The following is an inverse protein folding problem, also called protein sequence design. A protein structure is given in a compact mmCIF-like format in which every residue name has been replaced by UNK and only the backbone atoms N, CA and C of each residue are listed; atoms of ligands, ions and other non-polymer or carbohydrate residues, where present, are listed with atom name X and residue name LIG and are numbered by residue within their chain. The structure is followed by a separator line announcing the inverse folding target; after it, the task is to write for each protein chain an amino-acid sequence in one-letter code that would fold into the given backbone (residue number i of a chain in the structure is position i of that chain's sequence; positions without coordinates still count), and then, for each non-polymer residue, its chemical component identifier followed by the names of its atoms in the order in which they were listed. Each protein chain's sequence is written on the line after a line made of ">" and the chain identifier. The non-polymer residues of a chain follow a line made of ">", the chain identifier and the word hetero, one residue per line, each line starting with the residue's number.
data_IF_740814776715
#
_entry.id   IF_740814776715
#
_cell.length_a   1.000
_cell.length_b   1.000
_cell.length_c   1.000
_cell.angle_alpha   90.00
_cell.angle_beta   90.00
_cell.angle_gamma   90.00
#
_symmetry.space_group_name_H-M   'P 1'
#
loop_
_entity.id
_entity.type
_entity.pdbx_description
1 polymer ?
#
# COMPACT_ATOMS: atom_id res chain seq x y z
N UNK A 1 4.00 -83.21 -3.16
CA UNK A 1 4.66 -82.09 -2.50
C UNK A 1 3.59 -81.03 -2.62
N UNK A 2 3.47 -80.02 -1.75
CA UNK A 2 2.53 -78.88 -1.49
C UNK A 2 3.46 -77.98 -1.93
N UNK A 3 2.16 -77.05 -2.69
CA UNK A 3 2.80 -75.67 -3.22
C UNK A 3 2.38 -74.47 -2.03
N UNK A 4 3.71 -73.98 -1.82
CA UNK A 4 3.55 -72.86 -0.40
C UNK A 4 2.96 -71.62 -1.11
N UNK A 5 1.74 -71.11 -1.16
CA UNK A 5 1.05 -69.80 -1.10
C UNK A 5 1.52 -68.85 -0.59
N UNK A 6 2.47 -68.01 -0.81
CA UNK A 6 2.84 -66.57 -0.37
C UNK A 6 1.30 -65.54 -0.12
N UNK A 7 1.40 -65.53 0.41
CA UNK A 7 0.54 -64.51 1.94
C UNK A 7 0.78 -62.87 1.17
N UNK A 8 0.08 -62.34 0.63
CA UNK A 8 0.77 -61.11 0.09
C UNK A 8 0.52 -60.28 1.51
N UNK A 9 1.83 -59.03 1.53
CA UNK A 9 1.80 -58.28 2.99
C UNK A 9 0.21 -57.36 3.03
N UNK A 10 -0.48 -56.93 3.86
CA UNK A 10 -1.92 -55.67 3.29
C UNK A 10 -1.17 -54.80 3.57
N UNK A 11 -2.21 -54.12 3.17
CA UNK A 11 -1.63 -52.69 2.31
C UNK A 11 -1.64 -51.79 3.77
N UNK A 12 -0.92 -50.97 4.09
CA UNK A 12 -0.82 -50.06 5.37
C UNK A 12 -1.95 -49.61 5.57
N UNK A 13 -3.11 -49.65 6.47
CA UNK A 13 -4.35 -48.68 6.60
C UNK A 13 -4.03 -47.65 6.05
N UNK A 14 -5.48 -47.18 5.09
CA UNK A 14 -5.78 -45.99 4.53
C UNK A 14 -5.96 -44.96 5.94
N UNK A 15 -4.85 -43.95 5.66
CA UNK A 15 -4.79 -42.83 6.54
C UNK A 15 -6.05 -42.10 6.28
N UNK A 16 -7.27 -42.48 7.02
CA UNK A 16 -8.41 -41.60 7.09
C UNK A 16 -7.84 -40.56 6.78
N UNK A 17 -7.80 -39.62 5.36
CA UNK A 17 -7.80 -38.29 4.90
C UNK A 17 -9.00 -37.48 5.66
N UNK A 18 -9.10 -36.77 6.36
CA UNK A 18 -9.88 -35.74 6.60
C UNK A 18 -9.75 -34.86 5.65
N UNK A 19 -10.34 -34.77 4.77
CA UNK A 19 -10.27 -33.66 3.45
C UNK A 19 -10.20 -32.59 3.82
N UNK A 20 -8.85 -32.05 3.14
CA UNK A 20 -8.26 -30.61 3.74
C UNK A 20 -9.89 -29.60 3.75
N UNK A 21 -11.26 -30.26 2.55
CA UNK A 21 -12.02 -28.97 2.66
C UNK A 21 -12.83 -29.64 4.10
N UNK A 22 -12.46 -30.44 5.05
CA UNK A 22 -13.63 -30.57 5.95
C UNK A 22 -12.79 -30.13 7.09
N UNK A 23 -11.10 -29.32 7.08
CA UNK A 23 -10.41 -29.05 8.23
C UNK A 23 -10.27 -27.16 7.69
N UNK A 24 -10.91 -26.76 6.91
CA UNK A 24 -11.44 -25.25 6.85
C UNK A 24 -12.63 -24.94 7.76
N UNK A 25 -12.45 -25.13 8.78
CA UNK A 25 -13.29 -23.83 9.74
C UNK A 25 -13.14 -22.49 10.01
N UNK A 26 -13.81 -22.08 9.60
CA UNK A 26 -13.40 -20.33 10.14
C UNK A 26 -12.83 -20.11 11.52
N UNK A 27 -12.77 -20.82 12.31
CA UNK A 27 -11.85 -20.64 13.67
C UNK A 27 -10.88 -21.88 13.98
N UNK A 28 -10.24 -22.50 12.57
CA UNK A 28 -9.30 -23.91 12.59
C UNK A 28 -7.52 -22.84 12.20
N UNK A 29 -7.99 -21.94 11.75
CA UNK A 29 -6.57 -21.37 11.54
C UNK A 29 -6.21 -19.97 12.05
N UNK A 30 -4.83 -20.03 12.29
CA UNK A 30 -4.26 -18.44 12.61
C UNK A 30 -4.06 -17.12 11.66
N UNK A 31 -4.56 -16.44 11.59
CA UNK A 31 -4.29 -14.97 10.90
C UNK A 31 -3.53 -14.66 10.72
N UNK A 32 -2.94 -14.45 9.84
CA UNK A 32 -1.49 -14.18 9.28
C UNK A 32 -1.62 -12.98 9.04
N UNK A 33 -0.81 -11.66 9.57
CA UNK A 33 -0.95 -10.29 8.64
C UNK A 33 0.88 -10.03 8.77
N UNK A 34 0.99 -9.10 7.51
CA UNK A 34 1.97 -8.38 7.27
C UNK A 34 1.90 -7.06 8.32
N UNK A 35 1.25 -6.58 8.69
CA UNK A 35 1.18 -5.34 9.92
C UNK A 35 1.95 -5.74 11.50
N UNK A 36 3.06 -4.54 11.28
CA UNK A 36 4.16 -4.49 12.21
C UNK A 36 2.88 -4.57 13.71
N UNK A 37 3.28 -5.18 14.21
CA UNK A 37 2.93 -4.56 16.02
C UNK A 37 3.45 -3.79 16.76
N UNK A 38 4.23 -3.13 16.42
CA UNK A 38 5.34 -2.30 17.17
C UNK A 38 5.86 -1.37 16.29
N UNK A 39 5.57 -0.23 16.40
CA UNK A 39 6.52 1.10 15.34
C UNK A 39 7.95 1.16 16.08
N UNK A 40 8.77 1.73 15.55
CA UNK A 40 9.85 2.02 15.58
C UNK A 40 9.94 3.30 16.59
N UNK A 41 10.69 3.09 17.80
CA UNK A 41 10.80 3.69 18.56
C UNK A 41 11.50 5.49 18.19
N UNK A 42 12.06 5.42 16.84
CA UNK A 42 12.19 6.91 16.49
C UNK A 42 11.05 7.57 15.91
N UNK A 43 10.03 7.04 15.89
CA UNK A 43 8.74 8.05 15.62
C UNK A 43 8.52 8.90 17.18
N UNK A 44 8.33 9.98 16.67
CA UNK A 44 8.21 10.56 17.91
C UNK A 44 6.86 10.13 18.98
N UNK A 45 6.60 10.94 19.56
CA UNK A 45 5.33 10.54 20.68
C UNK A 45 4.16 11.78 19.78
N UNK A 46 4.52 12.72 19.67
CA UNK A 46 3.89 14.02 19.34
C UNK A 46 3.36 13.54 17.45
N UNK A 47 3.80 12.76 17.17
CA UNK A 47 3.89 12.34 15.60
C UNK A 47 2.73 11.65 15.49
N UNK A 48 2.50 10.37 16.12
CA UNK A 48 1.97 9.45 16.33
C UNK A 48 0.70 9.71 17.19
N UNK A 49 0.65 10.87 18.19
CA UNK A 49 -0.72 11.95 18.77
C UNK A 49 -1.58 12.70 17.23
N UNK A 50 -1.13 12.72 16.24
CA UNK A 50 -1.31 13.62 15.63
C UNK A 50 -1.71 13.03 13.93
N UNK A 51 -1.01 11.43 13.43
CA UNK A 51 -1.06 10.86 12.74
C UNK A 51 -1.45 9.15 13.21
N UNK A 52 -2.35 8.71 12.60
CA UNK A 52 -2.70 7.54 12.33
C UNK A 52 -1.48 6.89 11.55
N UNK A 53 -0.66 6.11 12.24
CA UNK A 53 0.46 5.37 11.62
C UNK A 53 0.50 3.71 11.16
N UNK A 54 0.37 3.25 10.38
CA UNK A 54 0.67 1.47 10.42
C UNK A 54 2.15 1.29 9.72
N UNK A 55 2.65 0.28 10.22
CA UNK A 55 3.93 -0.18 9.40
C UNK A 55 3.45 -1.52 9.25
N UNK A 56 3.91 -1.91 7.38
CA UNK A 56 3.38 -3.38 6.79
C UNK A 56 5.05 -3.90 6.74
N UNK A 57 5.54 -4.93 7.23
CA UNK A 57 6.81 -5.68 6.73
C UNK A 57 8.22 -4.74 7.26
N UNK A 58 7.34 -4.78 8.36
CA UNK A 58 8.71 -3.39 9.14
C UNK A 58 9.34 -2.37 8.83
N UNK A 59 8.37 -1.79 7.82
CA UNK A 59 8.24 -0.23 7.49
C UNK A 59 9.09 0.46 8.23
N UNK A 60 8.57 0.90 9.26
CA UNK A 60 9.36 1.73 10.37
C UNK A 60 10.46 1.74 10.99
N UNK A 61 10.73 0.76 11.02
CA UNK A 61 12.11 -0.09 11.56
C UNK A 61 13.39 -0.01 10.57
N UNK A 62 12.68 -0.16 9.26
CA UNK A 62 13.88 -0.46 7.86
C UNK A 62 13.90 1.02 7.78
N UNK A 63 12.95 2.15 7.77
CA UNK A 63 12.57 3.88 7.24
C UNK A 63 14.14 4.35 8.69
N UNK A 64 13.75 3.73 9.82
CA UNK A 64 14.54 4.29 11.07
C UNK A 64 15.81 3.85 11.18
N UNK A 65 16.20 2.62 10.95
CA UNK A 65 17.61 2.16 10.66
C UNK A 65 18.78 2.47 9.28
N UNK A 66 18.06 2.15 7.92
CA UNK A 66 18.58 2.75 6.85
C UNK A 66 18.30 3.61 6.33
N UNK A 67 16.84 4.04 6.79
CA UNK A 67 16.74 5.82 5.50
C UNK A 67 16.45 6.78 7.04
N UNK A 68 17.43 6.80 8.15
CA UNK A 68 16.85 7.48 9.24
C UNK A 68 16.70 9.29 9.11
N UNK A 69 17.32 9.63 7.87
CA UNK A 69 17.64 10.83 7.87
C UNK A 69 16.30 11.08 6.53
N UNK A 70 15.84 10.44 5.83
CA UNK A 70 14.67 10.59 5.05
C UNK A 70 13.67 10.68 5.85
N UNK A 71 13.12 9.83 6.93
CA UNK A 71 12.42 9.62 7.97
C UNK A 71 12.24 10.74 8.72
N UNK A 72 13.60 11.27 9.45
CA UNK A 72 13.40 12.64 10.21
C UNK A 72 12.65 13.86 9.42
N UNK A 73 13.15 13.41 7.65
CA UNK A 73 12.68 14.74 7.06
C UNK A 73 11.13 14.70 6.63
N UNK A 74 10.83 13.69 6.44
CA UNK A 74 8.87 13.51 6.20
C UNK A 74 8.58 13.58 7.78
N UNK A 75 9.02 13.35 8.89
CA UNK A 75 8.62 13.65 10.26
C UNK A 75 7.84 15.07 9.88
N UNK A 76 9.33 15.42 10.01
CA UNK A 76 9.47 17.17 10.08
C UNK A 76 8.27 17.70 9.73
N UNK A 77 8.22 17.63 8.33
CA UNK A 77 7.43 18.02 7.06
C UNK A 77 6.41 17.84 7.09
N UNK A 78 5.65 16.44 7.82
CA UNK A 78 4.57 16.37 7.88
C UNK A 78 3.95 16.84 9.29
N UNK A 79 4.98 17.36 10.42
CA UNK A 79 4.41 18.18 11.83
C UNK A 79 4.35 19.83 11.00
N UNK A 80 4.92 20.10 10.06
CA UNK A 80 4.57 21.61 9.57
C UNK A 80 3.65 21.30 8.48
N UNK A 81 3.18 20.18 7.67
CA UNK A 81 1.66 20.09 7.28
C UNK A 81 0.80 20.16 8.13
N UNK A 82 -0.37 21.41 7.38
CA UNK A 82 -1.65 22.42 7.69
C UNK A 82 -2.92 22.14 6.49
N UNK A 83 -3.73 21.80 6.77
CA UNK A 83 -5.00 21.92 6.24
C UNK A 83 -5.79 23.11 6.62
N UNK A 84 -6.64 23.97 5.90
CA UNK A 84 -7.55 24.79 6.08
C UNK A 84 -8.93 24.33 5.39
N UNK A 85 -9.64 24.98 6.47
CA UNK A 85 -11.37 24.96 5.96
C UNK A 85 -11.68 25.46 4.74
N UNK A 86 -11.13 26.33 4.02
CA UNK A 86 -10.89 27.19 2.69
C UNK A 86 -10.65 26.07 1.79
N UNK A 87 -9.55 25.53 1.99
CA UNK A 87 -8.74 24.27 1.28
C UNK A 87 -9.75 23.04 0.94
N UNK A 88 -10.13 22.61 1.64
CA UNK A 88 -10.72 21.52 2.32
C UNK A 88 -12.42 21.99 1.33
N UNK A 89 -13.26 23.17 1.14
CA UNK A 89 -14.21 23.16 1.22
C UNK A 89 -14.07 24.08 -0.47
N UNK A 90 -13.22 24.67 -1.01
CA UNK A 90 -12.75 25.24 -2.08
C UNK A 90 -13.01 23.97 -3.48
N UNK A 91 -13.81 23.97 -4.42
CA UNK A 91 -13.72 22.90 -5.23
C UNK A 91 -12.49 22.64 -6.21
N UNK A 92 -12.67 21.64 -6.20
CA UNK A 92 -11.07 20.90 -7.16
C UNK A 92 -10.46 21.45 -8.62
N UNK A 93 -9.27 21.45 -8.26
CA UNK A 93 -8.88 21.37 -10.29
C UNK A 93 -8.18 19.69 -10.53
N UNK A 94 -7.08 20.09 -11.78
CA UNK A 94 -6.38 18.85 -11.85
C UNK A 94 -5.30 18.61 -10.77
N UNK A 95 -4.79 19.64 -9.91
CA UNK A 95 -4.09 18.88 -8.37
C UNK A 95 -4.95 20.02 -7.17
N UNK A 96 -4.99 19.41 -6.08
CA UNK A 96 -5.86 20.15 -4.84
C UNK A 96 -4.75 21.17 -4.72
N UNK A 97 -5.07 21.93 -3.81
CA UNK A 97 -4.22 22.98 -3.17
C UNK A 97 -3.53 22.17 -1.87
N UNK A 98 -3.99 21.57 -0.91
CA UNK A 98 -3.78 20.20 -0.56
C UNK A 98 -2.21 19.12 -0.66
N UNK A 99 -2.46 18.59 -1.93
CA UNK A 99 -1.43 18.13 -2.16
C UNK A 99 -0.22 19.00 -2.79
N UNK A 100 -0.59 20.61 -3.03
CA UNK A 100 0.24 21.52 -3.36
C UNK A 100 1.33 21.78 -2.43
N UNK A 101 0.38 21.89 -1.15
CA UNK A 101 1.77 22.08 -0.23
C UNK A 101 2.28 21.28 0.09
N UNK A 102 1.88 19.92 0.03
CA UNK A 102 3.29 18.92 0.38
C UNK A 102 4.11 19.07 -0.68
N UNK A 103 3.81 19.48 -2.09
CA UNK A 103 4.85 19.80 -2.96
C UNK A 103 5.71 21.00 -2.10
N UNK A 104 5.26 22.05 -1.26
CA UNK A 104 6.15 23.02 -0.89
C UNK A 104 7.07 22.94 0.08
N UNK A 105 6.64 21.93 0.93
CA UNK A 105 7.51 21.20 1.88
C UNK A 105 8.42 20.73 1.55
N UNK A 106 8.70 19.49 0.47
CA UNK A 106 9.24 18.28 0.20
C UNK A 106 9.91 18.91 -0.94
N UNK A 107 9.73 19.34 -1.91
CA UNK A 107 10.48 19.48 -3.26
C UNK A 107 11.84 20.35 -2.37
N UNK A 108 11.42 21.62 -1.78
CA UNK A 108 13.46 22.30 -1.05
C UNK A 108 13.80 21.33 -0.60
N UNK A 109 13.28 20.26 -0.08
CA UNK A 109 14.28 19.29 0.64
C UNK A 109 14.77 18.32 -0.31
N UNK A 110 15.15 17.97 -1.76
CA UNK A 110 15.58 17.44 -2.81
C UNK A 110 14.37 16.07 -2.90
N UNK A 111 13.44 16.01 -2.58
CA UNK A 111 12.08 15.22 -2.71
C UNK A 111 11.35 15.57 -4.17
N UNK A 112 11.57 14.35 -5.23
CA UNK A 112 11.15 14.50 -6.43
C UNK A 112 9.94 14.04 -7.14
N UNK A 113 9.42 13.87 -7.84
CA UNK A 113 8.57 13.20 -8.80
C UNK A 113 9.33 12.20 -9.34
N UNK A 114 9.22 10.95 -9.64
CA UNK A 114 9.98 9.91 -10.01
C UNK A 114 9.32 9.09 -10.94
N UNK A 115 9.74 8.23 -12.33
CA UNK A 115 8.86 7.07 -13.08
C UNK A 115 10.75 6.19 -13.10
N UNK A 116 10.36 5.11 -13.09
CA UNK A 116 11.43 4.31 -13.74
C UNK A 116 11.11 3.19 -15.03
N UNK A 117 11.63 3.41 -15.67
CA UNK A 117 11.10 2.22 -17.33
C UNK A 117 12.49 1.14 -17.12
N UNK A 118 12.27 -0.09 -17.76
CA UNK A 118 13.08 -0.77 -18.16
C UNK A 118 13.03 -1.95 -18.99
N UNK A 119 13.74 -2.31 -19.91
CA UNK A 119 13.56 -3.53 -20.63
C UNK A 119 14.47 -5.02 -19.95
N UNK A 120 13.64 -6.07 -20.37
CA UNK A 120 14.40 -7.09 -19.66
C UNK A 120 14.62 -8.15 -20.47
N UNK A 121 16.38 -7.97 -20.52
CA UNK A 121 16.98 -8.83 -21.42
C UNK A 121 16.99 -10.06 -20.59
N UNK A 122 16.94 -11.39 -21.63
CA UNK A 122 16.96 -12.74 -21.29
C UNK A 122 17.84 -13.55 -21.61
N UNK A 123 19.03 -14.06 -21.12
CA UNK A 123 20.06 -15.25 -21.46
C UNK A 123 19.72 -16.18 -21.72
N UNK A 124 19.21 -17.61 -22.66
CA UNK A 124 19.03 -18.67 -22.70
C UNK A 124 20.26 -19.56 -23.26
N UNK A 125 20.97 -20.34 -22.14
CA UNK A 125 22.08 -21.06 -22.89
C UNK A 125 21.35 -22.82 -22.75
N UNK A 126 21.80 -23.42 -23.93
CA UNK A 126 20.86 -24.81 -23.85
C UNK A 126 22.24 -25.40 -24.57
N UNK A 127 22.76 -26.44 -23.93
CA UNK A 127 23.65 -27.19 -24.07
C UNK A 127 23.34 -28.52 -24.81
N UNK A 128 23.83 -27.87 -26.07
CA UNK A 128 23.61 -29.49 -26.99
C UNK A 128 24.50 -30.11 -26.88
N UNK A 129 24.22 -31.83 -27.69
CA UNK A 129 25.37 -32.88 -27.38
C UNK A 129 25.91 -32.40 -28.93
N UNK A 130 27.22 -32.58 -28.79
CA UNK A 130 28.08 -32.25 -29.59
C UNK A 130 27.65 -33.29 -30.96
N UNK A 131 26.90 -33.09 -32.03
CA UNK A 131 26.73 -33.80 -32.81
C UNK A 131 28.00 -34.71 -33.76
N UNK A 132 29.08 -34.18 -33.73
CA UNK A 132 30.85 -34.57 -33.78
C UNK A 132 30.73 -35.94 -33.00
N UNK A 133 30.70 -36.06 -31.85
CA UNK A 133 31.25 -37.27 -31.42
C UNK A 133 30.12 -38.03 -30.85
N UNK A 134 30.04 -39.14 -31.26
CA UNK A 134 29.23 -40.73 -31.08
C UNK A 134 29.52 -41.51 -30.11
N UNK A 135 30.18 -40.99 -28.81
CA UNK A 135 30.57 -42.17 -27.97
C UNK A 135 30.95 -41.29 -26.55
N UNK A 136 30.91 -41.86 -25.57
CA UNK A 136 31.06 -41.81 -24.33
C UNK A 136 32.08 -41.07 -23.47
N UNK A 137 31.41 -39.50 -22.91
CA UNK A 137 32.38 -38.91 -22.62
C UNK A 137 32.37 -37.09 -23.71
N UNK A 138 30.92 -37.17 -24.09
CA UNK A 138 30.37 -36.10 -24.95
C UNK A 138 30.29 -34.78 -24.04
N UNK A 139 31.55 -34.17 -24.90
CA UNK A 139 31.38 -32.61 -24.28
C UNK A 139 30.13 -31.75 -24.84
N UNK A 140 29.82 -30.79 -24.36
CA UNK A 140 28.58 -30.03 -24.52
C UNK A 140 28.70 -29.24 -25.35
N UNK A 141 28.06 -28.45 -26.52
CA UNK A 141 28.35 -27.06 -27.02
C UNK A 141 27.17 -26.21 -26.60
N UNK A 142 27.20 -25.24 -26.07
CA UNK A 142 26.27 -24.24 -25.44
C UNK A 142 26.01 -23.40 -26.52
N UNK A 143 24.89 -23.18 -26.84
CA UNK A 143 24.16 -22.81 -27.73
C UNK A 143 23.47 -21.52 -27.03
N UNK A 144 23.86 -20.42 -26.96
CA UNK A 144 23.26 -18.88 -26.29
C UNK A 144 22.64 -18.16 -27.41
N UNK A 145 21.33 -18.03 -26.44
CA UNK A 145 20.25 -17.02 -27.42
C UNK A 145 19.64 -15.44 -25.97
N UNK A 146 19.80 -14.84 -27.14
CA UNK A 146 19.59 -13.57 -26.18
C UNK A 146 17.78 -13.21 -26.61
N UNK A 147 16.95 -13.18 -25.71
CA UNK A 147 15.44 -12.54 -25.75
C UNK A 147 15.42 -11.00 -25.21
N UNK A 148 14.66 -10.24 -25.78
CA UNK A 148 14.28 -9.13 -25.32
C UNK A 148 13.06 -8.97 -24.87
N UNK A 149 12.36 -8.46 -23.82
CA UNK A 149 11.02 -8.01 -23.71
C UNK A 149 11.41 -6.19 -23.47
N UNK A 150 10.43 -6.03 -24.43
CA UNK A 150 10.57 -4.00 -24.73
C UNK A 150 9.66 -3.97 -23.18
N UNK A 151 9.87 -2.62 -22.37
CA UNK A 151 8.61 -2.23 -21.27
C UNK A 151 8.74 -2.87 -20.28
N UNK A 152 9.50 -3.81 -20.06
CA UNK A 152 8.80 -4.87 -18.99
C UNK A 152 9.08 -4.27 -18.15
N UNK A 153 9.57 -3.01 -17.64
CA UNK A 153 9.04 -2.22 -16.76
C UNK A 153 8.52 -1.00 -16.99
N UNK A 154 7.33 -0.38 -17.22
CA UNK A 154 6.87 0.81 -17.38
C UNK A 154 5.76 1.09 -16.20
N UNK A 155 6.40 1.73 -15.20
CA UNK A 155 5.86 2.10 -13.75
C UNK A 155 5.31 3.08 -14.12
N UNK A 156 3.68 3.52 -13.10
CA UNK A 156 3.73 4.58 -12.99
C UNK A 156 4.72 5.68 -11.91
N UNK A 157 4.90 6.96 -11.79
CA UNK A 157 5.31 7.94 -11.24
C UNK A 157 4.90 7.84 -9.87
N UNK A 158 5.85 8.20 -9.00
CA UNK A 158 5.65 7.84 -7.37
C UNK A 158 5.71 9.63 -7.29
N UNK A 159 5.00 10.14 -6.26
CA UNK A 159 5.26 11.94 -6.48
C UNK A 159 6.45 12.86 -5.66
N UNK A 160 6.95 11.33 -4.64
CA UNK A 160 8.22 12.22 -4.22
C UNK A 160 9.38 10.90 -4.51
N UNK A 161 10.59 11.15 -4.58
CA UNK A 161 11.01 9.80 -4.29
C UNK A 161 13.13 10.47 -3.71
N UNK A 162 13.22 10.24 -2.59
CA UNK A 162 14.77 10.77 -2.61
C UNK A 162 15.36 9.40 -1.82
N UNK A 163 16.65 9.68 -2.36
CA UNK A 163 17.41 8.44 -2.00
C UNK A 163 16.71 7.00 -2.02
N UNK A 164 16.81 6.68 -1.36
CA UNK A 164 16.32 5.19 -1.18
C UNK A 164 14.68 4.86 -0.80
N UNK A 165 14.03 6.21 -0.09
CA UNK A 165 13.18 6.46 -0.16
C UNK A 165 11.46 7.03 -0.90
N UNK A 166 10.70 5.89 -1.11
CA UNK A 166 9.63 6.34 -1.58
C UNK A 166 8.34 7.05 -1.12
N UNK A 167 7.54 8.46 -1.16
CA UNK A 167 6.51 9.42 -0.58
C UNK A 167 5.85 9.65 -1.23
N UNK A 168 4.38 8.86 -0.98
CA UNK A 168 3.18 9.05 -1.99
C UNK A 168 1.74 10.05 -0.84
N UNK A 169 1.34 10.82 -2.08
CA UNK A 169 0.45 11.49 -1.16
C UNK A 169 -1.10 11.09 -1.80
N UNK A 170 -2.12 10.28 -1.19
CA UNK A 170 -3.24 10.62 -2.17
C UNK A 170 -4.24 11.38 -1.38
N UNK A 171 -5.21 12.18 -2.17
CA UNK A 171 -5.68 12.85 -1.62
C UNK A 171 -7.59 13.21 -1.73
N UNK A 172 -8.35 12.83 -1.93
CA UNK A 172 -9.97 12.16 -2.32
C UNK A 172 -9.95 11.92 -3.94
N UNK A 173 -8.61 10.79 -4.01
CA UNK A 173 -8.87 10.61 -5.87
C UNK A 173 -9.57 9.43 -5.66
N UNK A 174 -10.30 8.96 -6.86
CA UNK A 174 -11.30 8.13 -7.15
C UNK A 174 -10.67 6.52 -7.11
N UNK A 175 -11.25 5.24 -6.93
CA UNK A 175 -10.88 4.03 -6.77
C UNK A 175 -9.42 3.41 -7.16
N UNK A 176 -8.95 3.67 -8.71
CA UNK A 176 -7.74 3.10 -8.81
C UNK A 176 -6.22 3.21 -8.00
N UNK A 177 -6.40 4.67 -7.46
CA UNK A 177 -5.09 5.13 -7.48
C UNK A 177 -3.98 4.03 -6.23
N UNK A 178 -4.62 3.79 -5.14
CA UNK A 178 -4.08 2.73 -4.81
C UNK A 178 -2.97 1.52 -4.94
N UNK A 179 -3.96 0.76 -5.93
CA UNK A 179 -3.08 -0.18 -6.97
C UNK A 179 -2.46 -0.15 -8.02
N UNK A 180 -2.28 1.29 -7.97
CA UNK A 180 -1.24 1.81 -9.11
C UNK A 180 -0.83 2.96 -8.55
N UNK A 181 -0.57 3.09 -7.20
CA UNK A 181 0.75 3.51 -6.26
C UNK A 181 1.17 2.13 -5.76
N UNK A 182 0.97 1.42 -4.96
CA UNK A 182 1.60 0.28 -4.05
C UNK A 182 2.57 -0.53 -5.64
N UNK A 183 1.53 -0.80 -6.65
CA UNK A 183 2.41 -1.27 -7.71
C UNK A 183 3.83 -0.50 -8.45
N UNK A 184 3.26 0.98 -8.08
CA UNK A 184 4.74 1.60 -8.33
C UNK A 184 5.87 1.62 -7.71
N UNK A 185 5.26 2.06 -6.30
CA UNK A 185 6.44 1.07 -4.68
C UNK A 185 6.31 -0.11 -4.95
N UNK A 186 5.78 -0.94 -5.23
CA UNK A 186 6.23 -2.43 -5.28
C UNK A 186 7.91 -2.50 -6.41
N UNK A 187 7.39 -1.38 -7.80
CA UNK A 187 8.52 -2.12 -8.92
C UNK A 187 9.81 -1.09 -8.72
N UNK A 188 9.67 -0.03 -7.62
CA UNK A 188 10.92 0.82 -7.26
C UNK A 188 11.74 0.09 -6.17
N UNK A 189 11.18 -1.20 -5.43
CA UNK A 189 11.32 -1.66 -4.56
C UNK A 189 11.79 -3.16 -5.05
N UNK A 190 11.37 -3.78 -5.86
CA UNK A 190 12.16 -4.58 -6.60
C UNK A 190 13.33 -4.62 -7.56
N UNK A 191 13.62 -3.54 -8.55
CA UNK A 191 14.98 -2.93 -9.34
C UNK A 191 15.54 -2.31 -7.79
N UNK A 192 15.17 -2.45 -6.79
CA UNK A 192 16.35 -2.17 -5.64
C UNK A 192 16.72 -0.62 -5.42
N UNK A 193 15.88 0.33 -5.99
CA UNK A 193 16.16 1.73 -6.09
C UNK A 193 15.51 1.95 -4.62
N UNK A 194 14.47 1.05 -4.05
CA UNK A 194 13.93 2.29 -2.66
C UNK A 194 13.96 1.12 -1.78
N UNK A 195 14.60 1.56 -0.43
CA UNK A 195 14.27 0.11 0.38
C UNK A 195 12.88 0.30 1.34
N UNK A 196 11.72 1.38 1.51
CA UNK A 196 10.46 1.58 1.44
C UNK A 196 9.26 1.88 1.04
N UNK A 197 8.67 2.22 0.86
CA UNK A 197 7.62 3.19 0.90
C UNK A 197 7.02 3.96 1.87
N UNK A 198 6.73 4.94 1.45
CA UNK A 198 5.39 6.00 3.00
C UNK A 198 4.62 6.26 2.47
N UNK A 199 3.24 5.72 2.46
CA UNK A 199 1.94 6.44 1.99
C UNK A 199 1.37 7.68 2.68
N UNK A 200 0.81 8.22 2.31
CA UNK A 200 -0.19 9.03 3.16
C UNK A 200 -1.18 9.42 2.52
N UNK A 201 -2.24 9.12 3.57
CA UNK A 201 -3.93 9.29 3.13
C UNK A 201 -4.63 10.07 3.73
N UNK A 202 -5.98 10.10 3.76
CA UNK A 202 -7.24 10.38 4.70
C UNK A 202 -7.29 9.44 6.32
N UNK A 203 -7.39 9.56 7.23
CA UNK A 203 -7.52 8.88 8.15
C UNK A 203 -9.20 8.62 8.03
N UNK A 204 -9.62 7.48 8.79
CA UNK A 204 -11.17 7.14 9.07
C UNK A 204 -11.55 8.70 9.90
N UNK A 205 -10.92 9.24 10.65
CA UNK A 205 -11.46 9.73 11.60
C UNK A 205 -11.78 11.51 11.30
N UNK A 206 -11.41 11.86 9.74
CA UNK A 206 -11.82 13.07 9.06
C UNK A 206 -13.29 12.94 8.69
N UNK A 207 -13.90 11.35 8.41
CA UNK A 207 -15.40 11.61 7.96
C UNK A 207 -16.23 12.28 9.12
N UNK A 208 -15.47 12.25 10.59
CA UNK A 208 -16.42 13.48 11.54
C UNK A 208 -16.58 14.96 10.78
N UNK A 209 -15.27 14.92 10.58
CA UNK A 209 -15.25 16.82 10.20
C UNK A 209 -15.55 16.92 8.70
N UNK A 210 -15.81 16.14 8.25
CA UNK A 210 -16.60 15.94 6.72
C UNK A 210 -18.06 15.94 7.01
N UNK A 211 -18.82 14.66 7.79
CA UNK A 211 -19.83 15.25 8.58
C UNK A 211 -19.91 16.49 8.93
N UNK A 212 -19.90 17.36 9.89
CA UNK A 212 -20.13 18.28 10.41
C UNK A 212 -19.89 19.79 8.96
N UNK A 213 -18.83 19.47 8.27
CA UNK A 213 -19.06 20.67 7.29
C UNK A 213 -20.35 20.21 6.35
N UNK A 214 -20.02 18.83 6.10
CA UNK A 214 -21.83 18.95 5.19
C UNK A 214 -23.12 19.36 6.23
N UNK A 215 -22.66 19.22 7.03
CA UNK A 215 -24.37 19.34 8.24
C UNK A 215 -24.22 20.96 8.27
N UNK A 216 -23.22 22.04 8.07
CA UNK A 216 -23.07 23.54 8.04
C UNK A 216 -23.19 24.49 6.55
N UNK A 217 -23.17 23.80 5.72
CA UNK A 217 -22.86 24.57 4.17
C UNK A 217 -23.59 23.51 2.99
N UNK A 218 -23.70 24.03 1.92
CA UNK A 218 -24.42 23.58 0.92
C UNK A 218 -23.31 23.71 -0.02
N UNK A 219 -22.24 22.78 0.53
CA UNK A 219 -21.49 22.21 -0.33
C UNK A 219 -21.88 21.40 -1.77
N UNK A 220 -21.66 21.60 -2.80
CA UNK A 220 -21.91 21.18 -4.16
C UNK A 220 -21.09 19.68 -3.79
N UNK A 221 -21.62 18.79 -4.47
CA UNK A 221 -21.53 17.50 -4.61
C UNK A 221 -19.90 16.79 -3.45
N UNK A 222 -20.58 17.40 -1.98
CA UNK A 222 -19.91 16.84 -0.91
C UNK A 222 -19.67 15.30 -0.53
N UNK A 223 -20.37 14.67 -0.88
CA UNK A 223 -20.70 13.29 -0.59
C UNK A 223 -19.51 12.33 -1.35
N UNK A 224 -19.87 13.22 -3.20
CA UNK A 224 -19.17 12.36 -4.19
C UNK A 224 -17.52 12.86 -3.87
N UNK A 225 -16.94 14.11 -3.32
CA UNK A 225 -15.65 14.49 -3.26
C UNK A 225 -14.72 13.60 -1.92
N UNK A 226 -15.87 13.61 -0.48
CA UNK A 226 -15.25 12.87 0.58
C UNK A 226 -16.17 11.70 1.44
N UNK A 227 -16.18 10.80 0.34
CA UNK A 227 -17.48 9.90 1.00
C UNK A 227 -16.46 8.59 0.70
N UNK A 228 -17.20 7.58 0.64
CA UNK A 228 -16.48 6.28 0.57
C UNK A 228 -16.09 5.81 -0.51
N UNK A 229 -16.39 6.42 -1.86
CA UNK A 229 -15.83 5.90 -2.96
C UNK A 229 -14.32 6.90 -3.15
N UNK A 230 -13.89 8.01 -2.36
CA UNK A 230 -12.40 8.08 -2.47
C UNK A 230 -11.35 7.52 -1.71
N UNK A 231 -10.33 8.18 -1.65
CA UNK A 231 -9.15 7.52 -1.17
C UNK A 231 -9.01 7.52 0.04
N UNK A 232 -9.14 7.03 1.18
CA UNK A 232 -8.82 7.11 2.80
C UNK A 232 -8.02 5.76 3.47
N UNK A 233 -8.33 5.93 4.25
CA UNK A 233 -7.10 4.40 5.02
C UNK A 233 -7.84 3.22 5.08
N UNK A 234 -8.74 3.05 5.28
CA UNK A 234 -9.40 1.17 5.35
C UNK A 234 -9.46 0.69 3.74
N UNK A 235 -9.32 2.16 2.77
CA UNK A 235 -9.51 1.23 1.36
C UNK A 235 -7.89 1.33 1.18
N UNK A 236 -6.53 2.01 2.02
CA UNK A 236 -5.14 1.62 1.63
C UNK A 236 -5.18 -0.20 2.76
N UNK A 237 -5.61 -0.23 3.55
CA UNK A 237 -5.03 -1.14 4.63
C UNK A 237 -6.13 -2.20 3.87
N UNK A 238 -6.97 -2.33 3.13
CA UNK A 238 -7.55 -3.64 2.67
C UNK A 238 -6.70 -4.12 1.90
N UNK A 239 -5.83 -3.23 1.07
CA UNK A 239 -5.35 -3.55 -0.16
C UNK A 239 -3.47 -4.00 0.72
N UNK A 240 -3.25 -3.50 1.50
CA UNK A 240 -2.06 -3.85 1.89
C UNK A 240 -2.13 -5.15 2.85
N UNK A 241 -3.63 -5.24 3.63
CA UNK A 241 -3.26 -6.76 3.96
C UNK A 241 -3.86 -8.20 3.02
N UNK A 242 -4.00 -7.47 2.06
CA UNK A 242 -4.03 -8.33 0.93
C UNK A 242 -3.22 -8.45 0.11
N UNK A 243 -1.98 -7.61 0.84
CA UNK A 243 -0.32 -8.16 -0.27
C UNK A 243 -0.39 -7.60 -1.11
N UNK A 244 -0.88 -6.21 -1.34
CA UNK A 244 -1.05 -5.14 -3.10
C UNK A 244 0.17 -4.33 -2.98
N UNK A 245 1.21 -4.86 -2.06
CA UNK A 245 2.50 -3.99 -2.14
C UNK A 245 3.71 -5.06 -2.48
N UNK A 246 3.26 -6.42 -2.58
CA UNK A 246 3.96 -7.12 -2.69
C UNK A 246 5.36 -7.59 -1.43
N UNK A 247 6.25 -7.56 -1.90
CA UNK A 247 7.69 -7.36 -0.82
C UNK A 247 8.12 -6.13 0.19
N UNK A 248 7.38 -5.45 -0.72
CA UNK A 248 7.76 -3.86 -0.08
C UNK A 248 7.52 -3.56 1.44
N UNK A 249 8.54 -3.07 1.64
CA UNK A 249 7.88 -2.50 2.98
C UNK A 249 7.43 -1.48 2.69
N UNK A 250 5.94 -0.88 3.59
CA UNK A 250 5.52 0.26 3.86
C UNK A 250 4.77 1.35 4.73
N UNK A 251 4.97 2.06 5.41
CA UNK A 251 4.57 3.13 5.83
C UNK A 251 3.40 3.84 5.44
N UNK A 252 2.64 3.05 6.13
CA UNK A 252 1.11 3.79 5.42
C UNK A 252 0.29 5.23 7.04
N UNK A 253 0.15 6.33 6.57
CA UNK A 253 0.12 6.97 7.26
C UNK A 253 -1.15 7.92 7.19
N UNK A 254 -2.25 8.24 8.39
CA UNK A 254 -3.71 9.18 7.83
C UNK A 254 -3.33 10.37 8.37
N UNK A 255 -3.89 11.11 7.43
CA UNK A 255 -3.93 12.34 8.12
C UNK A 255 -5.27 12.80 8.99
N UNK A 256 -5.51 13.34 10.34
CA UNK A 256 -6.30 13.02 11.44
C UNK A 256 -6.77 14.67 11.14
N UNK A 257 -7.96 14.48 11.77
CA UNK A 257 -8.29 16.27 12.22
C UNK A 257 -7.14 17.02 13.04
N UNK A 258 -6.22 16.65 13.72
CA UNK A 258 -5.11 17.64 14.28
C UNK A 258 -4.36 18.20 12.86
N UNK A 259 -4.37 18.08 11.94
CA UNK A 259 -3.94 18.64 10.91
C UNK A 259 -4.34 19.98 10.32
N UNK A 260 -5.99 20.00 10.51
CA UNK A 260 -6.73 21.22 10.15
C UNK A 260 -6.57 22.37 11.49
N UNK A 261 -6.16 23.27 10.71
CA UNK A 261 -6.14 24.62 11.68
C UNK A 261 -6.87 25.69 12.18
N UNK A 262 -7.84 25.69 11.13
CA UNK A 262 -9.03 26.45 11.67
C UNK A 262 -10.63 25.85 11.91
N UNK A 263 -10.33 24.34 12.31
CA UNK A 263 -11.73 23.40 12.21
C UNK A 263 -13.20 24.48 13.51
N UNK A 264 -12.39 24.51 14.19
CA UNK A 264 -13.13 25.45 15.31
C UNK A 264 -13.67 27.05 15.84
N UNK A 265 -12.49 27.06 15.10
CA UNK A 265 -12.87 28.65 14.00
C UNK A 265 -14.00 28.46 13.21
N UNK A 266 -14.25 28.07 12.34
CA UNK A 266 -14.97 27.50 11.00
C UNK A 266 -16.08 27.58 11.62
N UNK A 267 -16.31 26.38 12.53
CA UNK A 267 -17.29 25.91 13.41
C UNK A 267 -18.16 26.67 13.72
N UNK A 268 -17.63 27.32 14.87
CA UNK A 268 -18.22 28.94 15.32
C UNK A 268 -18.73 29.89 14.18
N UNK A 269 -18.06 30.19 13.41
CA UNK A 269 -18.66 30.75 12.26
C UNK A 269 -19.89 30.78 11.36
N UNK A 270 -20.16 29.11 11.77
CA UNK A 270 -20.82 28.01 10.26
C UNK A 270 -21.74 27.62 11.21
N UNK A 271 -22.69 27.84 11.86
CA UNK A 271 -23.96 27.58 12.63
C UNK A 271 -24.73 26.57 11.79
N UNK A 272 -25.15 24.99 12.31
CA UNK A 272 -25.64 24.20 11.49
C UNK A 272 -26.88 25.02 11.20
N UNK A 273 -27.61 24.05 9.51
CA UNK A 273 -28.21 24.81 8.82
C UNK A 273 -29.14 23.30 8.93
N UNK A 274 -29.18 21.97 9.18
CA UNK A 274 -29.72 21.19 9.03
C UNK A 274 -29.55 20.51 7.84
N UNK A 275 -28.72 19.27 8.05
CA UNK A 275 -29.41 17.51 7.30
C UNK A 275 -27.85 16.58 8.02
N UNK A 276 -28.09 15.64 9.21
CA UNK A 276 -27.59 14.49 9.46
C UNK A 276 -26.78 14.01 8.68
N UNK A 277 -25.91 13.97 8.28
CA UNK A 277 -24.99 13.33 7.38
C UNK A 277 -24.19 12.35 8.69
N UNK A 278 -24.12 10.93 8.93
CA UNK A 278 -23.61 10.35 9.83
C UNK A 278 -22.27 10.19 9.04
N UNK A 279 -21.44 10.34 10.49
CA UNK A 279 -19.81 10.08 9.55
C UNK A 279 -19.95 8.43 8.69
N UNK A 280 -20.44 7.22 9.28
CA UNK A 280 -20.33 6.44 8.25
C UNK A 280 -20.97 6.19 7.31
N UNK A 281 -21.96 7.28 7.20
CA UNK A 281 -21.66 7.18 5.51
C UNK A 281 -21.07 7.85 4.73
N UNK A 282 -19.55 8.16 5.01
CA UNK A 282 -18.69 8.64 4.13
C UNK A 282 -17.25 7.74 4.70
N UNK A 283 -17.86 7.14 4.92
CA UNK A 283 -16.39 6.03 5.25
C UNK A 283 -16.83 4.42 4.64
N UNK A 284 -18.47 4.13 4.77
CA UNK A 284 -18.95 2.88 4.44
C UNK A 284 -19.54 2.63 3.80
N UNK A 285 -19.03 2.03 2.13
CA UNK A 285 -19.85 1.77 1.12
C UNK A 285 -21.28 1.18 1.54
N UNK A 286 -22.40 1.55 1.02
CA UNK A 286 -23.89 0.45 1.13
C UNK A 286 -23.78 -0.55 0.44
N UNK A 287 -23.17 -1.69 0.89
CA UNK A 287 -22.86 -3.10 0.27
C UNK A 287 -21.88 -3.79 0.92
N UNK A 288 -21.02 -4.22 2.07
CA UNK A 288 -20.49 -4.80 2.84
C UNK A 288 -21.38 -4.89 3.86
N UNK A 289 -22.32 -6.16 3.92
CA UNK A 289 -22.97 -6.82 4.88
C UNK A 289 -21.83 -7.48 5.52
N UNK A 290 -21.67 -7.22 6.93
CA UNK A 290 -20.72 -8.17 7.66
C UNK A 290 -21.58 -9.25 7.49
N UNK A 291 -21.44 -10.45 6.62
CA UNK A 291 -21.72 -11.85 6.50
C UNK A 291 -21.29 -12.25 8.85
N UNK A 292 -22.15 -12.11 9.50
CA UNK A 292 -22.01 -12.85 10.48
C UNK A 292 -22.26 -14.26 10.24
#
# INVERSE_FOLDING_TARGET
>A
MASKARTRPEAPDEAVGVSLEAAIKEDSYIKLSARDGILSNTLPKEFLDRFEVHSYRNASNILASANAKELSELVESLMEFRITMNEIITPGGNKSIIAKNMDTLLVPKGWYESRITGDLIVKKTTNLPDATKRKKGEKKVPDEKLYKVENYIDGHKIDFVKNRVAFDMEWNSKDQTFDRDLYAVRTFYECGIVDAGVLLTRSASLGKVFAEIGSRGDIKDFKSKYGASTTWMGKLLYRLDAGRGGGCPVLAIGITPAVIEDFEDWKSAHPEIKREMAADELIKESGEEEDE
#
